data_IF_774239781848
#
_entry.id   IF_774239781848
#
_cell.length_a   1.000
_cell.length_b   1.000
_cell.length_c   1.000
_cell.angle_alpha   90.00
_cell.angle_beta   90.00
_cell.angle_gamma   90.00
#
_symmetry.space_group_name_H-M   'P 1'
#
loop_
_entity.id
_entity.type
_entity.pdbx_description
1 polymer ?
#
# COMPACT_ATOMS: atom_id res chain seq x y z
N UNK A 1 7.87 4.73 -0.50
CA UNK A 1 7.50 4.06 -1.81
C UNK A 1 7.57 3.78 -3.28
N UNK A 2 7.43 5.31 -3.61
CA UNK A 2 7.63 5.17 -5.12
C UNK A 2 9.30 4.43 -5.55
N UNK A 3 10.41 4.35 -4.50
CA UNK A 3 11.78 3.77 -5.19
C UNK A 3 11.41 2.22 -5.12
N UNK A 4 10.97 1.78 -4.34
CA UNK A 4 10.41 0.59 -4.26
C UNK A 4 9.56 -0.05 -5.57
N UNK A 5 8.56 0.60 -6.01
CA UNK A 5 7.86 0.50 -7.11
C UNK A 5 8.58 0.73 -7.90
N UNK A 6 9.76 1.45 -8.78
CA UNK A 6 10.42 1.97 -9.81
C UNK A 6 11.86 0.96 -9.54
N UNK A 7 12.09 0.10 -8.65
CA UNK A 7 13.18 -0.91 -8.25
C UNK A 7 12.26 -2.30 -8.66
N UNK A 8 11.23 -2.48 -8.43
CA UNK A 8 10.26 -3.46 -8.83
C UNK A 8 10.02 -3.56 -10.55
N UNK A 9 9.56 -2.74 -11.10
CA UNK A 9 9.78 -2.04 -12.37
C UNK A 9 10.95 -2.48 -13.42
N UNK A 10 11.72 -1.95 -13.17
CA UNK A 10 13.39 -2.27 -13.77
C UNK A 10 13.75 -3.85 -13.27
N UNK A 11 13.74 -4.64 -12.03
CA UNK A 11 14.10 -5.88 -11.95
C UNK A 11 12.80 -6.79 -12.48
N UNK A 12 11.90 -6.35 -12.73
CA UNK A 12 10.48 -7.32 -13.28
C UNK A 12 10.32 -8.58 -12.13
N UNK A 13 9.98 -7.77 -10.83
CA UNK A 13 10.43 -8.35 -9.59
C UNK A 13 8.85 -8.35 -9.15
N UNK A 14 8.48 -9.16 -8.34
CA UNK A 14 7.05 -9.05 -8.18
C UNK A 14 6.95 -8.58 -6.52
N UNK A 15 5.69 -7.51 -6.32
CA UNK A 15 5.67 -6.87 -4.87
C UNK A 15 4.91 -7.70 -4.38
N UNK A 16 5.29 -8.10 -2.96
CA UNK A 16 4.59 -9.17 -1.94
C UNK A 16 3.90 -8.00 -0.92
N UNK A 17 2.74 -7.82 -0.77
CA UNK A 17 2.52 -7.23 0.89
C UNK A 17 1.65 -8.50 1.34
N UNK A 18 2.65 -8.66 2.52
CA UNK A 18 1.84 -9.59 3.92
C UNK A 18 0.88 -8.14 5.06
N UNK A 19 0.28 -8.77 5.72
CA UNK A 19 -1.24 -8.35 6.32
C UNK A 19 -1.48 -6.91 5.77
N UNK A 20 -2.19 -7.65 4.60
CA UNK A 20 -2.96 -6.33 3.77
C UNK A 20 -4.07 -5.91 4.32
N UNK A 21 -4.68 -6.59 5.24
CA UNK A 21 -5.91 -6.54 6.08
C UNK A 21 -5.48 -4.95 6.81
N UNK A 22 -4.16 -4.60 7.10
CA UNK A 22 -4.04 -3.50 7.68
C UNK A 22 -4.08 -2.26 6.77
N UNK A 23 -4.25 -2.23 5.72
CA UNK A 23 -4.14 -1.46 4.39
C UNK A 23 -5.94 -0.93 4.38
N UNK A 24 -6.61 -1.96 4.46
CA UNK A 24 -8.03 -2.09 4.25
C UNK A 24 -9.45 -1.63 5.46
N UNK A 25 -8.08 -1.94 6.62
CA UNK A 25 -9.01 -1.71 7.94
C UNK A 25 -9.72 -1.04 7.81
N UNK A 26 -10.80 -0.62 8.99
CA UNK A 26 -11.70 0.13 8.92
C UNK A 26 -11.25 0.96 9.20
N UNK A 27 -11.15 2.59 8.00
CA UNK A 27 -11.14 3.63 8.26
C UNK A 27 -11.11 4.31 9.70
N UNK A 28 -10.21 4.47 10.60
CA UNK A 28 -10.47 5.15 12.12
C UNK A 28 -11.62 6.49 12.06
N UNK A 29 -12.36 6.67 12.23
CA UNK A 29 -12.91 8.17 12.46
C UNK A 29 -12.17 8.99 12.71
N UNK A 30 -11.55 9.78 11.73
CA UNK A 30 -10.29 10.51 12.48
C UNK A 30 -10.97 11.24 13.70
N UNK A 31 -9.60 10.89 14.37
CA UNK A 31 -10.29 11.98 15.66
C UNK A 31 -9.11 12.28 16.01
N UNK A 32 -7.45 12.52 15.61
CA UNK A 32 -6.46 13.80 15.34
C UNK A 32 -5.71 13.24 14.25
N UNK A 33 -4.81 13.69 14.32
CA UNK A 33 -3.95 14.68 13.16
C UNK A 33 -3.20 13.08 12.77
N UNK A 34 -2.61 12.09 13.47
CA UNK A 34 -2.29 10.84 12.83
C UNK A 34 -2.97 9.71 12.30
N UNK A 35 -4.48 10.19 12.65
CA UNK A 35 -4.79 9.30 11.61
C UNK A 35 -5.56 9.55 10.28
N UNK A 36 -5.31 11.10 10.25
CA UNK A 36 -4.71 11.55 8.65
C UNK A 36 -3.45 11.34 8.16
N UNK A 37 -2.80 11.57 8.80
CA UNK A 37 -1.49 11.27 8.70
C UNK A 37 -1.37 9.52 7.35
N UNK A 38 -1.70 8.68 8.39
CA UNK A 38 -2.06 7.20 8.26
C UNK A 38 -2.86 7.34 7.10
N UNK A 39 -3.76 7.92 6.82
CA UNK A 39 -5.08 7.26 5.63
C UNK A 39 -4.31 8.35 4.57
N UNK A 40 -3.71 9.25 4.42
CA UNK A 40 -3.01 10.05 3.75
C UNK A 40 -2.05 8.79 3.32
N UNK A 41 -1.36 8.06 3.78
CA UNK A 41 -0.33 7.22 3.53
C UNK A 41 -0.46 5.67 2.64
N UNK A 42 -1.93 5.28 3.34
CA UNK A 42 -2.69 4.27 2.92
C UNK A 42 -3.33 4.78 0.94
N UNK A 43 -3.98 5.66 1.36
CA UNK A 43 -4.32 6.75 -0.02
C UNK A 43 -3.25 6.42 -1.45
N UNK A 44 -1.94 7.36 -0.76
CA UNK A 44 -0.60 7.20 -1.76
C UNK A 44 -0.21 5.81 -2.14
N UNK A 45 -0.25 4.90 -1.63
CA UNK A 45 -0.17 3.51 -1.32
C UNK A 45 -1.22 3.01 -2.62
N UNK A 46 -1.79 2.61 -2.46
CA UNK A 46 -3.17 2.51 -3.34
C UNK A 46 -2.90 3.05 -4.60
N UNK A 47 -2.86 3.92 -4.52
CA UNK A 47 -2.20 4.74 -5.66
C UNK A 47 -1.54 4.13 -6.57
N UNK A 48 -0.52 4.29 -5.76
CA UNK A 48 1.20 3.21 -6.34
C UNK A 48 0.56 2.39 -6.81
N UNK A 49 0.00 1.18 -6.25
CA UNK A 49 -0.40 -0.13 -6.47
C UNK A 49 -1.22 -0.21 -7.94
N UNK A 50 -2.15 0.91 -8.46
CA UNK A 50 -2.89 1.32 -9.61
C UNK A 50 -2.08 1.71 -10.69
N UNK A 51 -1.30 2.49 -10.35
CA UNK A 51 0.42 2.73 -11.28
C UNK A 51 1.29 1.63 -11.64
N UNK A 52 0.97 0.63 -11.14
CA UNK A 52 2.15 -0.45 -10.95
C UNK A 52 2.07 -1.56 -12.17
N UNK A 53 2.67 -1.35 -13.17
CA UNK A 53 2.15 -2.25 -14.32
C UNK A 53 3.00 -3.76 -14.02
N UNK A 54 3.24 -3.99 -13.00
CA UNK A 54 3.68 -5.54 -12.70
C UNK A 54 2.65 -6.75 -11.74
N UNK A 55 3.29 -7.40 -11.46
CA UNK A 55 2.25 -8.31 -10.43
C UNK A 55 2.75 -7.47 -8.90
N UNK A 56 1.36 -7.71 -8.23
CA UNK A 56 1.41 -7.12 -6.56
C UNK A 56 0.50 -8.63 -6.18
N UNK A 57 0.98 -8.95 -5.28
CA UNK A 57 0.58 -9.95 -4.05
C UNK A 57 0.00 -9.53 -3.18
N UNK A 58 -1.29 -9.54 -2.56
CA UNK A 58 -1.52 -9.38 -1.23
C UNK A 58 -1.69 -10.33 -0.51
N UNK A 59 -1.28 -10.62 0.45
CA UNK A 59 -1.90 -11.61 1.75
C UNK A 59 -2.72 -11.19 3.03
N UNK A 60 -3.37 -11.71 3.53
CA UNK A 60 -4.97 -11.59 4.54
C UNK A 60 -4.62 -12.46 5.84
N UNK A 61 -4.34 -11.95 6.73
CA UNK A 61 -4.69 -12.82 8.09
C UNK A 61 -5.94 -13.09 8.61
N UNK A 62 -7.11 -12.51 7.98
CA UNK A 62 -8.56 -12.89 8.51
C UNK A 62 -8.84 -14.16 9.54
#
# INVERSE_FOLDING_TARGET
MNRIFKEAEQSNAILFFDEADALFGKRSEVRDSHDRYANIEISYLLQKMEENEGIVIMATNL
#
